data_IF_916873153908
#
_entry.id   IF_916873153908
#
_cell.length_a   1.000
_cell.length_b   1.000
_cell.length_c   1.000
_cell.angle_alpha   90.00
_cell.angle_beta   90.00
_cell.angle_gamma   90.00
#
_symmetry.space_group_name_H-M   'P 1'
#
loop_
_entity.id
_entity.type
_entity.pdbx_description
1 polymer ?
#
# COMPACT_ATOMS: atom_id res chain seq x y z
N UNK A 1 1.74 -4.99 27.54
CA UNK A 1 2.10 -3.55 26.59
C UNK A 1 4.02 -3.93 26.34
N UNK A 2 3.67 -4.28 25.13
CA UNK A 2 5.15 -4.45 24.01
C UNK A 2 6.16 -3.76 24.54
N UNK A 3 6.94 -4.08 24.80
CA UNK A 3 8.62 -3.47 25.17
C UNK A 3 8.56 -3.32 24.30
N UNK A 4 8.75 -1.91 22.75
CA UNK A 4 9.00 -2.04 21.97
C UNK A 4 10.58 -1.39 22.09
N UNK A 5 11.47 -0.69 23.66
CA UNK A 5 12.85 -0.42 23.42
C UNK A 5 13.48 -2.18 23.34
N UNK A 6 12.64 -2.95 24.27
CA UNK A 6 13.08 -4.40 24.26
C UNK A 6 13.40 -5.07 22.71
N UNK A 7 12.67 -4.87 21.90
CA UNK A 7 12.85 -5.46 20.51
C UNK A 7 13.86 -4.62 19.98
N UNK A 8 14.13 -2.96 20.31
CA UNK A 8 15.18 -2.59 19.68
C UNK A 8 16.70 -3.08 19.74
N UNK A 9 16.65 -3.62 21.60
CA UNK A 9 17.59 -3.69 22.16
C UNK A 9 17.75 -5.02 21.49
N UNK A 10 17.32 -6.19 21.52
CA UNK A 10 17.48 -7.43 20.87
C UNK A 10 17.86 -7.26 19.39
N UNK A 11 17.35 -5.78 18.43
CA UNK A 11 17.80 -6.20 17.19
C UNK A 11 18.98 -5.50 16.43
N UNK A 12 19.87 -4.22 17.31
CA UNK A 12 20.94 -3.91 17.88
C UNK A 12 21.58 -5.07 18.23
N UNK A 13 21.93 -5.72 19.76
CA UNK A 13 22.17 -6.72 19.94
C UNK A 13 22.88 -7.73 18.75
N UNK A 14 21.54 -8.32 18.01
CA UNK A 14 21.95 -9.41 17.07
C UNK A 14 22.59 -8.41 15.81
N UNK A 15 22.99 -7.68 15.67
CA UNK A 15 23.28 -6.62 14.37
C UNK A 15 24.51 -6.56 14.86
N UNK A 16 25.54 -6.16 16.53
CA UNK A 16 26.66 -6.03 17.28
C UNK A 16 27.49 -7.77 16.73
N UNK A 17 26.97 -8.55 16.09
CA UNK A 17 27.78 -9.87 16.13
C UNK A 17 27.52 -9.67 14.98
N UNK A 18 29.13 -10.70 13.87
CA UNK A 18 29.02 -10.76 12.68
C UNK A 18 27.82 -12.10 12.62
N UNK A 19 27.69 -12.17 11.11
CA UNK A 19 26.56 -13.20 10.69
C UNK A 19 27.04 -14.77 11.06
N UNK A 20 25.93 -15.98 11.65
CA UNK A 20 26.60 -17.23 11.66
C UNK A 20 27.67 -17.10 13.47
N UNK A 21 27.39 -16.70 14.10
CA UNK A 21 27.45 -16.68 15.15
C UNK A 21 26.57 -16.97 16.21
N UNK A 22 27.12 -17.79 17.44
CA UNK A 22 26.15 -18.28 18.07
C UNK A 22 25.46 -17.44 19.50
N UNK A 23 25.91 -15.90 19.27
CA UNK A 23 25.82 -15.11 20.03
C UNK A 23 24.49 -14.00 18.99
N UNK A 24 24.72 -14.04 17.94
CA UNK A 24 23.41 -13.66 16.55
C UNK A 24 22.38 -14.04 16.93
N UNK A 25 22.61 -15.70 16.43
CA UNK A 25 21.57 -16.90 16.64
C UNK A 25 20.84 -16.51 17.98
N UNK A 26 21.26 -16.39 18.86
CA UNK A 26 20.38 -16.45 20.17
C UNK A 26 19.83 -15.25 20.12
N UNK A 27 20.66 -13.96 19.38
CA UNK A 27 19.59 -12.96 19.59
C UNK A 27 18.85 -12.57 18.80
N UNK A 28 18.72 -13.11 17.65
CA UNK A 28 18.09 -13.55 16.98
C UNK A 28 16.49 -14.50 17.21
N UNK A 29 16.64 -15.36 17.89
CA UNK A 29 15.72 -16.05 18.69
C UNK A 29 14.97 -15.79 19.29
N UNK A 30 15.75 -14.66 20.54
CA UNK A 30 15.39 -13.67 21.37
C UNK A 30 13.95 -12.81 20.65
N UNK A 31 14.86 -12.10 19.64
CA UNK A 31 14.01 -11.09 18.75
C UNK A 31 12.81 -11.71 18.38
N UNK A 32 12.79 -12.93 17.94
CA UNK A 32 11.87 -13.62 16.76
C UNK A 32 10.49 -14.11 18.67
N UNK A 33 10.94 -14.45 19.22
CA UNK A 33 10.42 -14.97 20.77
C UNK A 33 9.29 -13.38 20.87
N UNK A 34 9.99 -12.53 21.34
CA UNK A 34 8.95 -11.30 21.67
C UNK A 34 8.32 -10.52 20.69
N UNK A 35 9.01 -10.77 19.70
CA UNK A 35 8.25 -10.66 18.47
C UNK A 35 6.78 -11.09 18.17
N UNK A 36 7.08 -12.29 18.06
CA UNK A 36 5.83 -13.42 18.35
C UNK A 36 4.88 -13.14 19.63
N UNK A 37 5.77 -12.83 20.48
CA UNK A 37 4.52 -12.43 22.21
C UNK A 37 3.86 -11.43 22.14
N UNK A 38 3.92 -10.47 21.39
CA UNK A 38 2.92 -9.03 21.05
C UNK A 38 1.87 -9.61 20.85
N UNK A 39 1.19 -8.84 21.59
CA UNK A 39 -0.51 -9.14 21.60
C UNK A 39 -1.38 -8.60 20.38
N UNK A 40 -0.79 -8.06 19.46
CA UNK A 40 -1.57 -7.21 18.12
C UNK A 40 -0.68 -8.81 16.83
N UNK A 41 0.28 -9.41 17.93
CA UNK A 41 0.53 -10.81 16.71
C UNK A 41 0.42 -12.06 17.25
N UNK A 42 -0.11 -12.00 18.53
CA UNK A 42 -0.37 -13.46 19.60
C UNK A 42 -1.88 -13.01 19.52
N UNK A 43 -2.12 -13.87 18.27
CA UNK A 43 -3.22 -15.38 18.58
C UNK A 43 -2.67 -16.34 17.67
N UNK A 44 -2.01 -16.79 17.33
CA UNK A 44 -2.05 -17.55 15.75
C UNK A 44 -0.79 -19.10 16.43
N UNK A 45 0.32 -18.95 17.18
CA UNK A 45 0.95 -19.73 17.78
C UNK A 45 0.39 -20.56 18.77
N UNK A 46 -0.45 -21.68 18.92
CA UNK A 46 -0.64 -21.57 20.68
C UNK A 46 0.63 -22.54 20.91
N UNK A 47 1.31 -22.29 21.96
CA UNK A 47 2.70 -22.27 22.23
C UNK A 47 2.59 -23.79 23.43
N UNK A 48 1.32 -24.60 22.98
CA UNK A 48 0.86 -25.96 23.83
C UNK A 48 -0.34 -26.72 23.42
N UNK A 49 -0.20 -27.02 21.60
CA UNK A 49 -1.20 -27.87 21.30
C UNK A 49 -0.50 -29.50 21.03
N UNK A 50 -1.07 -30.37 21.68
CA UNK A 50 -0.43 -31.56 21.73
C UNK A 50 -1.16 -32.77 20.50
N UNK A 51 -0.36 -31.83 19.54
CA UNK A 51 -1.01 -32.10 17.76
C UNK A 51 0.43 -31.47 17.25
N UNK A 52 1.18 -33.17 17.05
CA UNK A 52 3.14 -32.82 16.57
C UNK A 52 2.56 -32.04 15.33
N UNK A 53 2.15 -31.99 14.59
CA UNK A 53 1.93 -31.23 13.19
C UNK A 53 1.89 -29.25 13.58
N UNK A 54 1.11 -29.12 14.66
CA UNK A 54 0.84 -27.64 14.91
C UNK A 54 2.42 -26.77 15.66
N UNK A 55 2.83 -27.94 16.16
CA UNK A 55 4.38 -27.54 17.26
C UNK A 55 5.45 -27.81 15.91
N UNK A 56 5.24 -28.69 15.10
CA UNK A 56 6.35 -28.53 13.85
C UNK A 56 6.07 -27.00 12.64
N UNK A 57 4.87 -27.11 12.75
CA UNK A 57 4.17 -25.72 11.39
C UNK A 57 4.98 -24.43 12.56
N UNK A 58 4.90 -24.53 14.08
CA UNK A 58 5.22 -23.32 14.74
C UNK A 58 6.59 -23.48 14.53
N UNK A 59 7.27 -23.91 14.62
CA UNK A 59 9.00 -24.40 14.49
C UNK A 59 9.70 -23.54 13.29
N UNK A 60 8.30 -24.14 12.06
CA UNK A 60 9.33 -23.66 10.88
C UNK A 60 8.65 -22.18 10.50
N UNK A 61 7.87 -21.60 10.92
CA UNK A 61 7.85 -20.26 10.69
C UNK A 61 8.48 -19.37 11.74
N UNK A 62 8.73 -20.19 13.04
CA UNK A 62 9.98 -19.49 13.90
C UNK A 62 11.67 -19.50 12.90
N UNK A 63 11.81 -20.79 12.65
CA UNK A 63 12.98 -20.49 11.80
C UNK A 63 13.05 -19.99 10.13
N UNK A 64 12.05 -19.37 9.60
CA UNK A 64 11.92 -19.43 8.25
C UNK A 64 11.92 -17.53 8.55
N UNK A 65 11.15 -17.02 9.84
CA UNK A 65 11.01 -15.41 10.13
C UNK A 65 12.71 -15.22 10.97
N UNK A 66 13.28 -16.07 11.40
CA UNK A 66 14.59 -16.14 12.01
C UNK A 66 15.48 -16.00 10.50
N UNK A 67 15.73 -16.54 9.95
CA UNK A 67 16.49 -16.48 8.78
C UNK A 67 16.31 -14.88 7.94
N UNK A 68 15.21 -15.03 8.15
CA UNK A 68 14.87 -13.68 6.64
C UNK A 68 15.33 -12.43 7.84
N UNK A 69 15.13 -12.55 9.35
CA UNK A 69 15.84 -11.11 9.86
C UNK A 69 17.19 -11.12 10.31
N UNK A 70 17.49 -12.28 9.78
CA UNK A 70 19.08 -12.42 10.23
C UNK A 70 19.62 -11.46 8.73
N UNK A 71 19.34 -11.78 7.29
CA UNK A 71 19.29 -11.02 6.62
C UNK A 71 19.03 -9.65 6.31
N UNK A 72 17.65 -9.47 6.76
CA UNK A 72 16.88 -8.34 7.04
C UNK A 72 17.91 -7.47 7.77
N UNK A 73 18.69 -7.65 9.01
CA UNK A 73 19.28 -7.37 9.76
C UNK A 73 20.78 -6.49 9.39
N UNK A 74 21.03 -7.33 8.66
CA UNK A 74 22.20 -7.31 7.80
C UNK A 74 22.72 -5.85 6.60
N UNK A 75 21.19 -5.62 6.12
CA UNK A 75 21.31 -5.12 5.09
C UNK A 75 20.62 -3.42 6.17
N UNK A 76 20.35 -3.39 7.10
CA UNK A 76 19.89 -2.34 7.86
C UNK A 76 21.61 -1.74 7.83
N UNK A 77 21.76 -0.29 7.42
CA UNK A 77 22.43 0.90 7.91
C UNK A 77 22.35 0.71 9.68
N UNK A 78 22.48 0.13 10.55
CA UNK A 78 22.22 0.46 11.97
C UNK A 78 22.84 1.20 12.64
N UNK A 79 23.57 2.58 11.77
CA UNK A 79 24.17 3.70 13.10
C UNK A 79 23.05 4.24 13.88
N UNK A 80 21.81 4.51 13.41
CA UNK A 80 20.32 4.73 14.31
C UNK A 80 19.24 4.38 13.75
N UNK A 81 19.01 3.29 13.99
CA UNK A 81 17.29 3.04 13.51
C UNK A 81 16.24 4.01 14.40
N UNK A 82 15.73 4.26 13.81
CA UNK A 82 14.07 5.11 14.62
C UNK A 82 13.21 3.74 15.07
N UNK A 83 12.83 3.80 15.90
CA UNK A 83 11.67 3.05 16.76
C UNK A 83 10.66 2.49 15.33
N UNK A 84 10.11 3.24 14.48
CA UNK A 84 9.53 2.79 13.32
C UNK A 84 9.79 1.98 12.01
N UNK A 85 11.62 2.20 11.97
CA UNK A 85 11.68 1.47 11.07
C UNK A 85 11.84 0.42 11.32
N UNK A 86 12.62 0.07 12.99
CA UNK A 86 12.49 -1.52 13.13
C UNK A 86 11.18 -1.83 13.05
N UNK A 87 10.32 -1.33 13.45
CA UNK A 87 8.60 -2.34 13.41
C UNK A 87 7.64 -2.31 12.24
N UNK A 88 8.67 -1.99 11.24
CA UNK A 88 8.26 -1.64 9.72
C UNK A 88 9.18 -3.02 9.43
N UNK A 89 10.59 -2.99 9.86
CA UNK A 89 10.87 -4.42 9.28
C UNK A 89 10.74 -5.32 9.64
N UNK A 90 10.11 -5.67 11.19
CA UNK A 90 9.69 -6.45 12.26
C UNK A 90 8.30 -6.76 11.08
N UNK A 91 7.30 -6.12 11.21
CA UNK A 91 6.05 -6.42 10.01
C UNK A 91 6.53 -7.18 8.48
N UNK A 92 7.39 -6.24 7.87
CA UNK A 92 7.19 -6.37 6.45
C UNK A 92 7.93 -7.82 6.50
N UNK A 93 9.52 -8.33 7.43
CA UNK A 93 9.59 -9.86 7.32
C UNK A 93 8.34 -10.95 8.18
N UNK A 94 8.13 -10.52 9.01
CA UNK A 94 6.86 -11.63 9.04
C UNK A 94 6.13 -12.18 8.19
N UNK A 95 4.69 -10.87 7.25
CA UNK A 95 4.02 -10.35 6.34
C UNK A 95 5.10 -11.78 5.17
N UNK A 96 6.30 -11.03 5.06
CA UNK A 96 7.09 -12.38 3.87
C UNK A 96 7.20 -13.67 4.45
N UNK A 97 7.57 -14.10 5.45
CA UNK A 97 7.99 -15.37 5.79
C UNK A 97 6.42 -15.53 5.68
N UNK A 98 5.53 -15.46 6.19
CA UNK A 98 3.73 -16.54 6.42
C UNK A 98 3.57 -16.16 4.99
N UNK A 99 3.50 -15.13 3.92
CA UNK A 99 3.26 -15.55 2.48
C UNK A 99 3.84 -16.44 1.94
N UNK A 100 5.10 -16.73 2.26
CA UNK A 100 5.99 -18.05 1.44
C UNK A 100 5.47 -19.11 1.96
N UNK A 101 5.69 -19.53 3.52
CA UNK A 101 5.02 -20.71 3.81
C UNK A 101 3.51 -20.66 3.35
N UNK A 102 2.57 -20.02 3.27
CA UNK A 102 1.13 -20.18 2.67
C UNK A 102 1.71 -21.11 1.08
N UNK A 103 2.42 -20.35 0.36
CA UNK A 103 2.87 -20.28 -1.15
C UNK A 103 3.49 -21.91 -1.76
N UNK A 104 4.21 -22.35 -0.19
CA UNK A 104 4.93 -23.34 0.04
C UNK A 104 4.27 -24.79 -0.13
N UNK A 105 2.88 -24.61 0.76
CA UNK A 105 2.19 -25.61 1.16
C UNK A 105 1.01 -25.80 0.06
N UNK A 106 0.26 -26.83 0.13
CA UNK A 106 -0.18 -27.28 -1.23
C UNK A 106 -1.78 -26.57 -0.82
N UNK A 107 -2.52 -26.32 -1.49
CA UNK A 107 -4.18 -25.94 -1.78
C UNK A 107 -4.86 -26.59 -0.73
N UNK A 108 -5.68 -26.28 0.09
CA UNK A 108 -6.32 -27.56 1.02
C UNK A 108 -5.61 -27.87 2.25
N UNK A 109 -4.39 -27.82 2.15
CA UNK A 109 -3.84 -28.25 3.19
C UNK A 109 -4.12 -27.33 4.55
N UNK A 110 -4.05 -27.71 6.12
CA UNK A 110 -4.20 -27.19 7.17
C UNK A 110 -3.25 -26.34 7.58
N UNK A 111 -1.99 -26.92 6.94
CA UNK A 111 -0.50 -25.70 7.23
C UNK A 111 -0.91 -24.38 6.22
N UNK A 112 -1.46 -24.43 5.21
CA UNK A 112 -1.61 -23.52 4.16
C UNK A 112 -2.88 -22.56 4.81
N UNK A 113 -3.78 -22.98 5.12
CA UNK A 113 -4.94 -22.62 6.48
C UNK A 113 -4.28 -21.74 7.23
N UNK A 114 -3.39 -22.25 8.18
CA UNK A 114 -2.60 -21.68 9.26
C UNK A 114 -2.25 -20.26 8.91
N UNK A 115 -0.91 -20.46 7.32
CA UNK A 115 0.16 -19.46 7.63
C UNK A 115 -0.86 -17.99 6.39
N UNK A 116 -2.16 -18.70 5.96
CA UNK A 116 -3.27 -17.96 5.31
C UNK A 116 -3.67 -16.95 6.41
N UNK A 117 -4.83 -17.32 7.41
CA UNK A 117 -5.06 -16.79 8.72
C UNK A 117 -4.11 -16.48 9.40
N UNK A 118 -2.95 -16.33 9.84
CA UNK A 118 -1.59 -15.87 10.19
C UNK A 118 -1.54 -14.69 9.11
N UNK A 119 -1.02 -14.54 8.15
CA UNK A 119 -0.80 -14.03 7.26
C UNK A 119 -1.81 -12.12 7.02
N UNK A 120 -3.28 -13.19 7.12
CA UNK A 120 -4.44 -12.18 7.06
C UNK A 120 -5.28 -10.95 8.06
N UNK A 121 -4.49 -11.96 9.50
CA UNK A 121 -4.56 -11.52 10.87
C UNK A 121 -3.16 -10.33 10.80
N UNK A 122 -2.29 -10.39 10.51
CA UNK A 122 -0.84 -9.67 10.65
C UNK A 122 -1.19 -8.34 9.76
N UNK A 123 -2.11 -8.42 8.20
CA UNK A 123 -2.22 -7.45 7.33
C UNK A 123 -3.03 -6.72 8.10
N UNK A 124 -4.04 -7.09 8.71
CA UNK A 124 -5.31 -6.36 9.72
C UNK A 124 -4.46 -5.67 10.74
N UNK A 125 -3.31 -5.89 11.15
CA UNK A 125 -2.92 -5.40 12.20
C UNK A 125 -1.62 -4.54 12.17
N UNK A 126 -1.67 -4.48 11.04
CA UNK A 126 -0.02 -4.02 10.51
C UNK A 126 -0.48 -2.53 10.28
N UNK A 127 -1.77 -2.05 10.17
CA UNK A 127 -2.60 -0.47 9.97
C UNK A 127 -2.40 0.21 8.48
N UNK A 128 -1.21 -1.03 7.72
CA UNK A 128 -0.82 -0.25 6.77
C UNK A 128 -1.65 -0.60 5.42
N UNK A 129 -2.86 -0.75 5.54
CA UNK A 129 -3.66 -0.49 4.31
C UNK A 129 -4.25 0.19 4.14
N UNK A 130 -3.96 0.84 2.58
CA UNK A 130 -4.47 2.07 2.17
C UNK A 130 -5.53 2.52 1.41
N UNK A 131 -6.50 3.09 1.89
CA UNK A 131 -7.95 3.43 0.57
C UNK A 131 -7.98 4.94 0.55
N UNK A 132 -8.80 5.49 -0.25
CA UNK A 132 -9.23 6.86 -0.98
C UNK A 132 -9.90 7.51 0.82
N UNK A 133 -8.93 8.70 1.22
CA UNK A 133 -9.87 9.42 2.47
C UNK A 133 -11.40 9.60 2.27
N UNK A 134 -11.95 9.74 3.49
CA UNK A 134 -13.05 10.22 3.80
C UNK A 134 -13.31 11.78 2.79
N UNK A 135 -14.30 11.77 2.44
CA UNK A 135 -14.45 12.91 1.43
C UNK A 135 -13.71 13.33 0.33
N UNK A 136 -13.09 12.20 -0.14
CA UNK A 136 -12.36 12.45 -2.09
C UNK A 136 -12.97 11.90 -2.31
N UNK A 137 -13.39 10.40 -1.95
CA UNK A 137 -14.40 9.63 -2.57
C UNK A 137 -15.56 10.27 -2.59
N UNK A 138 -16.32 9.99 -4.17
CA UNK A 138 -17.93 10.04 -3.73
C UNK A 138 -18.46 9.66 -3.69
N UNK A 139 -18.57 8.72 -2.32
CA UNK A 139 -19.43 8.61 -1.62
C UNK A 139 -20.02 8.87 -0.44
N UNK A 140 -21.53 8.92 -0.14
CA UNK A 140 -22.20 9.59 1.00
C UNK A 140 -21.09 8.50 2.41
N UNK A 141 -21.22 9.76 3.12
CA UNK A 141 -20.04 9.56 4.51
C UNK A 141 -20.80 7.91 5.45
N UNK A 142 -22.20 7.49 5.14
CA UNK A 142 -22.54 6.82 5.73
C UNK A 142 -22.34 5.30 5.11
N UNK A 143 -21.87 5.55 4.03
CA UNK A 143 -21.89 4.11 3.13
C UNK A 143 -20.17 4.08 2.76
N UNK A 144 -19.22 5.20 2.89
CA UNK A 144 -17.96 4.81 2.73
C UNK A 144 -17.02 3.60 3.72
N UNK A 145 -17.85 3.10 4.89
CA UNK A 145 -17.11 2.63 5.75
C UNK A 145 -17.78 1.25 5.55
N UNK A 146 -19.06 0.79 4.91
CA UNK A 146 -19.46 -0.23 4.11
C UNK A 146 -18.54 -0.94 3.36
N UNK A 147 -18.38 0.26 2.12
CA UNK A 147 -17.32 -0.46 1.20
C UNK A 147 -16.62 -0.36 1.16
N UNK A 148 -15.71 0.70 2.42
CA UNK A 148 -14.19 -0.20 2.94
C UNK A 148 -14.34 -1.08 3.59
N UNK A 149 -15.03 -1.48 4.44
CA UNK A 149 -15.03 -2.81 4.26
C UNK A 149 -15.54 -4.43 3.74
N UNK A 150 -15.91 -4.04 2.69
CA UNK A 150 -16.02 -5.03 1.50
C UNK A 150 -15.12 -5.02 1.09
N UNK A 151 -14.80 -3.91 0.73
CA UNK A 151 -13.65 -4.00 -0.52
C UNK A 151 -12.21 -4.79 0.47
N UNK A 152 -11.79 -4.06 1.61
CA UNK A 152 -11.02 -5.28 2.47
C UNK A 152 -11.10 -6.81 2.50
N UNK A 153 -12.21 -6.92 2.32
CA UNK A 153 -13.19 -8.75 2.59
C UNK A 153 -12.72 -9.03 1.37
N UNK A 154 -12.91 -8.66 0.26
CA UNK A 154 -12.86 -8.77 -0.99
C UNK A 154 -10.91 -8.86 -1.70
N UNK A 155 -10.87 -8.00 -0.97
CA UNK A 155 -8.95 -8.43 -0.97
C UNK A 155 -8.62 -9.39 -0.30
N UNK A 156 -8.49 -9.77 0.93
CA UNK A 156 -8.06 -10.57 1.31
C UNK A 156 -8.30 -11.87 1.53
N UNK A 157 -9.78 -11.98 0.67
CA UNK A 157 -10.40 -13.20 -0.07
C UNK A 157 -9.11 -13.70 -1.29
N UNK A 158 -8.87 -12.37 -2.11
CA UNK A 158 -8.25 -12.44 -3.40
C UNK A 158 -6.67 -12.93 -3.38
N UNK A 159 -6.09 -12.06 -1.92
CA UNK A 159 -4.58 -12.81 -1.55
C UNK A 159 -4.82 -13.99 -1.51
N UNK A 160 -6.25 -14.70 -0.52
CA UNK A 160 -6.05 -16.25 -0.21
C UNK A 160 -5.85 -16.85 -1.51
N UNK A 161 -6.20 -16.74 -2.20
CA UNK A 161 -6.98 -17.29 -3.34
C UNK A 161 -5.53 -17.45 -4.30
N UNK A 162 -4.94 -16.14 -4.61
CA UNK A 162 -3.90 -15.59 -5.55
C UNK A 162 -2.40 -15.44 -5.09
N UNK A 163 -2.38 -16.87 -3.75
CA UNK A 163 -1.26 -16.44 -2.73
C UNK A 163 0.25 -17.37 -3.99
N UNK A 164 -0.18 -18.47 -4.59
CA UNK A 164 0.55 -18.83 -5.86
C UNK A 164 0.84 -17.89 -6.81
N UNK A 165 0.62 -16.72 -6.86
CA UNK A 165 0.96 -15.65 -7.80
C UNK A 165 2.03 -14.77 -7.06
N UNK A 166 1.77 -14.99 -5.70
CA UNK A 166 2.48 -13.91 -4.86
C UNK A 166 4.02 -14.46 -5.28
N UNK A 167 5.11 -12.94 -5.43
CA UNK A 167 6.53 -12.90 -5.92
C UNK A 167 7.12 -12.45 -5.03
N UNK A 168 7.72 -13.31 -4.34
CA UNK A 168 8.68 -12.76 -3.15
C UNK A 168 9.79 -11.80 -2.52
N UNK A 169 10.30 -11.31 -4.08
CA UNK A 169 10.85 -10.25 -4.53
C UNK A 169 10.43 -8.71 -3.97
N UNK A 170 9.02 -9.20 -3.87
CA UNK A 170 7.97 -7.71 -3.93
C UNK A 170 7.60 -7.95 -2.17
N UNK A 171 7.03 -6.48 -1.72
CA UNK A 171 6.64 -6.21 -0.59
C UNK A 171 5.16 -6.63 -0.46
N UNK A 172 5.00 -7.23 0.78
CA UNK A 172 3.54 -8.17 0.56
C UNK A 172 2.34 -7.02 0.47
N UNK A 173 3.03 -5.65 1.69
CA UNK A 173 1.57 -4.39 1.37
C UNK A 173 1.44 -4.03 0.43
N UNK A 174 2.55 -4.13 -0.26
CA UNK A 174 1.99 -3.01 -1.64
C UNK A 174 1.50 -4.08 -2.83
N UNK A 175 1.55 -5.49 -2.96
CA UNK A 175 0.89 -6.12 -3.09
C UNK A 175 -0.67 -6.13 -2.71
N UNK A 176 -0.90 -6.31 -1.57
CA UNK A 176 -1.86 -6.09 -0.94
C UNK A 176 -3.02 -4.62 -1.10
N UNK A 177 -2.08 -3.75 -1.02
CA UNK A 177 -2.32 -2.18 -1.58
C UNK A 177 -3.10 -2.65 -2.58
N UNK A 178 -2.23 -2.67 -3.84
CA UNK A 178 -2.65 -2.77 -5.17
C UNK A 178 -3.99 -3.44 -5.63
N UNK A 179 -4.26 -4.25 -5.00
CA UNK A 179 -5.57 -5.68 -4.76
C UNK A 179 -6.42 -4.58 -4.04
N UNK A 180 -6.52 -4.04 -3.14
CA UNK A 180 -7.62 -2.93 -2.51
C UNK A 180 -7.49 -2.08 -3.00
N UNK A 181 -6.98 -1.28 -3.59
CA UNK A 181 -7.53 0.10 -4.72
C UNK A 181 -8.65 -0.30 -5.69
N UNK A 182 -7.84 -2.13 -6.44
CA UNK A 182 -8.86 -2.18 -7.55
C UNK A 182 -10.33 -2.82 -6.92
N UNK A 183 -10.04 -3.72 -5.95
CA UNK A 183 -11.34 -3.90 -5.24
C UNK A 183 -12.11 -2.99 -4.75
N UNK A 184 -11.64 -1.24 -4.25
CA UNK A 184 -12.55 -0.49 -3.59
C UNK A 184 -13.18 -0.11 -4.63
N UNK A 185 -12.69 0.03 -6.16
CA UNK A 185 -13.37 0.73 -7.28
C UNK A 185 -14.54 -0.35 -7.85
N UNK A 186 -14.10 -1.97 -7.65
CA UNK A 186 -15.28 -2.68 -7.83
C UNK A 186 -16.52 -2.58 -6.83
N UNK A 187 -15.84 -2.25 -6.03
CA UNK A 187 -17.48 -2.43 -4.60
C UNK A 187 -17.96 -0.80 -4.92
N UNK A 188 -17.20 0.12 -5.48
CA UNK A 188 -17.88 1.44 -5.35
C UNK A 188 -19.23 1.78 -7.06
N UNK A 189 -18.26 0.37 -7.71
CA UNK A 189 -19.45 0.29 -9.26
C UNK A 189 -20.28 -0.49 -8.89
N UNK A 190 -20.72 -1.77 -7.83
CA UNK A 190 -21.24 -2.36 -7.51
C UNK A 190 -22.83 -1.94 -7.14
N UNK A 191 -21.93 -0.76 -5.76
CA UNK A 191 -23.40 -0.31 -5.35
C UNK A 191 -23.55 1.23 -6.38
N UNK A 192 -23.09 1.44 -6.94
CA UNK A 192 -23.88 1.94 -8.25
C UNK A 192 -24.66 1.26 -8.80
N UNK A 193 -24.30 0.42 -9.77
CA UNK A 193 -25.12 -0.10 -10.37
C UNK A 193 -26.16 -0.92 -9.55
N UNK A 194 -26.35 -1.10 -8.16
CA UNK A 194 -27.11 -1.89 -7.49
C UNK A 194 -28.74 -0.64 -6.66
N UNK A 195 -28.48 0.42 -7.80
CA UNK A 195 -29.49 1.62 -6.88
C UNK A 195 -29.62 1.68 -6.09
N UNK A 196 -29.07 1.12 -4.94
CA UNK A 196 -29.14 1.19 -3.73
C UNK A 196 -28.38 2.42 -3.05
N UNK A 197 -28.09 3.07 -4.14
CA UNK A 197 -27.67 5.03 -3.95
C UNK A 197 -28.42 5.81 -4.02
N UNK A 198 -28.71 6.71 -3.64
CA UNK A 198 -28.64 8.44 -4.47
C UNK A 198 -27.08 8.77 -4.96
N UNK A 199 -26.26 7.96 -5.41
CA UNK A 199 -25.17 8.35 -6.23
C UNK A 199 -25.55 9.18 -7.44
N UNK A 200 -25.59 10.60 -7.24
CA UNK A 200 -26.29 11.27 -8.71
C UNK A 200 -25.35 10.16 -9.97
N UNK A 201 -26.31 10.16 -11.06
CA UNK A 201 -25.72 10.08 -12.18
C UNK A 201 -25.24 10.52 -13.37
N UNK A 202 -24.86 11.69 -12.70
CA UNK A 202 -24.48 12.76 -13.87
C UNK A 202 -22.87 13.18 -13.48
N UNK A 203 -22.03 12.59 -12.55
CA UNK A 203 -20.69 13.04 -12.25
C UNK A 203 -19.71 11.94 -12.65
N UNK A 204 -19.15 12.13 -14.14
CA UNK A 204 -18.65 10.79 -14.55
C UNK A 204 -16.95 11.09 -13.99
N UNK A 205 -16.78 10.79 -13.25
CA UNK A 205 -15.48 10.42 -12.44
C UNK A 205 -14.79 9.11 -13.44
N UNK A 206 -13.93 9.78 -14.41
CA UNK A 206 -13.49 8.01 -15.32
C UNK A 206 -13.24 7.32 -13.98
N UNK A 207 -12.96 6.64 -13.20
CA UNK A 207 -11.91 5.48 -12.93
C UNK A 207 -11.04 5.22 -14.34
N UNK A 208 -10.24 5.23 -14.46
CA UNK A 208 -9.68 5.20 -15.76
C UNK A 208 -9.53 3.60 -15.66
N UNK A 209 -9.63 3.31 -17.10
CA UNK A 209 -9.91 1.83 -17.26
C UNK A 209 -8.66 1.41 -16.94
N UNK A 210 -8.36 0.49 -16.12
CA UNK A 210 -7.07 -0.48 -15.94
C UNK A 210 -7.22 -1.68 -16.43
N UNK A 211 -6.12 -2.15 -16.72
CA UNK A 211 -6.33 -3.41 -18.05
C UNK A 211 -6.49 -4.85 -16.85
N UNK A 212 -6.51 -5.58 -18.33
CA UNK A 212 -6.84 -7.22 -18.07
C UNK A 212 -5.66 -7.99 -16.75
N UNK A 213 -6.09 -8.58 -16.58
CA UNK A 213 -5.12 -9.88 -15.85
C UNK A 213 -3.69 -10.00 -16.78
N UNK A 214 -4.08 -9.60 -18.00
CA UNK A 214 -2.05 -10.02 -18.83
C UNK A 214 -1.68 -8.89 -18.21
N UNK A 215 -1.63 -7.71 -17.65
CA UNK A 215 -1.05 -6.77 -17.53
C UNK A 215 -0.18 -7.02 -16.15
N UNK A 216 -0.49 -7.98 -15.39
CA UNK A 216 0.12 -8.34 -14.05
C UNK A 216 1.56 -8.52 -14.41
N UNK A 217 2.39 -9.37 -14.89
CA UNK A 217 3.36 -9.91 -15.41
C UNK A 217 3.88 -8.44 -16.35
N UNK A 218 3.52 -7.99 -17.15
CA UNK A 218 4.17 -6.53 -17.58
C UNK A 218 4.24 -5.52 -16.24
N UNK A 219 3.87 -5.55 -15.22
CA UNK A 219 3.77 -4.36 -14.03
C UNK A 219 4.88 -5.00 -13.04
N UNK A 220 4.94 -6.50 -12.87
CA UNK A 220 5.76 -7.08 -12.15
C UNK A 220 7.48 -7.14 -12.49
N UNK A 221 7.53 -6.66 -14.11
CA UNK A 221 9.03 -6.94 -14.20
C UNK A 221 9.68 -5.50 -13.79
N UNK A 222 8.56 -4.04 -13.54
CA UNK A 222 9.25 -2.43 -13.30
C UNK A 222 9.85 -2.25 -11.86
N UNK A 223 11.09 -2.50 -11.84
CA UNK A 223 11.75 -1.62 -10.38
C UNK A 223 11.66 -0.69 -10.07
N UNK A 224 12.10 0.30 -9.00
CA UNK A 224 11.06 0.80 -7.99
C UNK A 224 11.99 2.34 -8.57
N UNK A 225 10.90 3.13 -10.12
CA UNK A 225 10.64 4.16 -10.07
C UNK A 225 9.62 5.40 -9.59
N UNK A 226 9.88 6.43 -9.77
CA UNK A 226 9.18 7.42 -8.88
C UNK A 226 8.09 6.88 -9.75
N UNK A 227 6.73 7.18 -8.94
CA UNK A 227 5.12 6.65 -9.45
C UNK A 227 4.86 7.66 -10.68
N UNK A 228 4.24 7.48 -11.61
CA UNK A 228 3.76 7.75 -12.70
C UNK A 228 3.06 9.29 -12.03
N UNK A 229 2.77 9.35 -11.06
CA UNK A 229 2.17 10.51 -10.58
C UNK A 229 2.42 11.86 -10.17
N UNK A 230 3.99 10.83 -9.59
CA UNK A 230 5.02 12.05 -9.38
C UNK A 230 5.66 12.78 -10.11
N UNK A 231 6.13 12.31 -11.24
CA UNK A 231 6.64 12.61 -12.71
C UNK A 231 5.30 13.57 -13.04
N UNK A 232 4.16 13.21 -12.89
CA UNK A 232 3.63 13.99 -14.04
C UNK A 232 3.18 15.52 -12.76
N UNK A 233 3.34 15.45 -11.69
CA UNK A 233 3.65 16.23 -10.65
C UNK A 233 4.48 17.24 -10.88
N UNK A 234 5.88 16.52 -11.18
CA UNK A 234 7.31 17.16 -11.55
C UNK A 234 6.86 18.14 -12.66
N UNK A 235 6.46 17.66 -13.44
CA UNK A 235 6.13 17.99 -14.73
C UNK A 235 5.66 19.19 -14.60
N UNK A 236 4.67 19.46 -13.99
CA UNK A 236 2.92 20.39 -13.51
C UNK A 236 4.21 21.51 -12.82
N UNK A 237 4.58 21.27 -12.00
CA UNK A 237 5.84 22.23 -11.65
C UNK A 237 6.75 23.00 -12.23
N UNK A 238 7.09 22.14 -12.93
CA UNK A 238 8.08 22.55 -14.18
C UNK A 238 7.63 23.68 -15.38
N UNK A 239 6.50 23.03 -15.52
CA UNK A 239 5.36 24.16 -16.63
C UNK A 239 6.19 24.28 -17.73
N UNK A 240 6.59 23.32 -18.62
CA UNK A 240 6.88 23.44 -19.68
C UNK A 240 6.16 24.11 -20.86
N UNK A 241 6.57 25.09 -21.53
CA UNK A 241 6.15 25.94 -21.95
C UNK A 241 4.89 27.03 -21.95
N UNK A 242 5.01 27.29 -20.46
CA UNK A 242 3.64 27.80 -19.41
C UNK A 242 2.01 27.53 -20.17
N UNK A 243 2.42 26.13 -20.48
CA UNK A 243 0.97 25.11 -21.46
C UNK A 243 -0.34 25.37 -20.18
N UNK A 244 0.27 25.23 -18.65
CA UNK A 244 -0.89 25.06 -17.53
C UNK A 244 -1.05 26.22 -16.37
N UNK A 245 -0.51 27.45 -17.14
CA UNK A 245 -0.49 29.05 -16.65
C UNK A 245 -1.92 29.25 -17.65
N UNK A 246 -2.21 29.04 -18.88
CA UNK A 246 -2.62 29.82 -20.21
C UNK A 246 -4.41 29.07 -19.70
N UNK A 247 -4.44 28.39 -18.94
CA UNK A 247 -6.25 27.88 -18.73
C UNK A 247 -6.47 28.66 -17.26
N UNK A 248 -7.26 29.06 -16.96
CA UNK A 248 -7.85 29.69 -15.81
C UNK A 248 -9.15 29.52 -15.65
N UNK A 249 -9.54 29.87 -14.13
CA UNK A 249 -11.19 30.00 -13.84
C UNK A 249 -11.87 31.46 -13.77
N UNK A 250 -12.47 31.88 -14.58
CA UNK A 250 -13.76 32.93 -14.16
C UNK A 250 -12.58 34.06 -14.56
N UNK A 251 -11.86 34.23 -15.46
CA UNK A 251 -10.60 35.62 -15.90
C UNK A 251 -9.68 35.90 -14.80
N UNK A 252 -9.46 35.28 -13.67
CA UNK A 252 -8.39 35.10 -12.44
C UNK A 252 -7.26 34.18 -13.15
N UNK A 253 -6.14 34.87 -13.66
CA UNK A 253 -5.22 34.24 -13.79
C UNK A 253 -4.03 33.32 -13.08
N UNK A 254 -4.40 34.01 -11.93
CA UNK A 254 -3.74 33.35 -10.72
C UNK A 254 -3.97 32.02 -10.20
N UNK A 255 -5.92 31.77 -11.15
CA UNK A 255 -6.46 30.67 -10.52
C UNK A 255 -6.36 29.80 -11.82
N UNK A 256 -5.13 29.34 -12.16
CA UNK A 256 -4.71 28.89 -13.30
C UNK A 256 -4.67 27.13 -13.02
N UNK A 257 -4.75 26.26 -13.72
CA UNK A 257 -4.30 24.81 -13.46
C UNK A 257 -2.96 24.34 -12.70
N UNK A 258 -1.98 24.72 -13.03
CA UNK A 258 -0.75 24.53 -12.45
C UNK A 258 -1.11 25.09 -10.87
N UNK A 259 -1.34 26.13 -10.70
CA UNK A 259 -1.53 26.58 -9.03
C UNK A 259 -2.56 25.87 -8.19
N UNK A 260 -4.02 25.68 -8.88
CA UNK A 260 -4.47 24.75 -7.84
C UNK A 260 -4.04 23.30 -8.00
N UNK A 261 -3.60 22.56 -8.88
CA UNK A 261 -2.55 21.01 -8.91
C UNK A 261 -1.69 21.14 -8.01
N UNK A 262 -0.70 22.00 -7.57
CA UNK A 262 0.16 22.46 -6.40
C UNK A 262 -0.33 22.65 -5.48
N UNK A 263 -1.60 23.29 -5.08
CA UNK A 263 -2.38 23.60 -3.91
C UNK A 263 -2.96 21.95 -3.51
N UNK A 264 -3.25 21.53 -4.19
CA UNK A 264 -3.92 20.32 -4.40
C UNK A 264 -3.58 18.84 -3.99
N UNK A 265 -1.77 18.87 -4.24
CA UNK A 265 -1.13 17.77 -4.42
C UNK A 265 0.20 17.92 -3.34
N UNK A 266 0.37 19.03 -3.93
CA UNK A 266 1.96 19.27 -2.79
C UNK A 266 1.39 19.83 -1.70
N UNK A 267 0.40 20.86 -1.21
CA UNK A 267 0.11 21.40 -0.17
C UNK A 267 -1.11 20.97 0.57
N UNK A 268 -1.51 19.50 0.09
CA UNK A 268 -2.66 18.82 0.34
C UNK A 268 -4.30 19.73 0.68
N UNK A 269 -4.72 20.77 0.10
CA UNK A 269 -5.48 21.23 0.36
C UNK A 269 -6.56 20.97 -0.15
N UNK A 270 -7.72 21.43 0.52
CA UNK A 270 -9.04 20.66 -0.15
C UNK A 270 -9.57 21.33 -1.05
N UNK A 271 -10.76 21.17 -1.44
CA UNK A 271 -11.05 22.16 -2.58
C UNK A 271 -11.80 23.98 -1.95
N UNK A 272 -12.14 23.29 -0.67
CA UNK A 272 -12.89 24.55 0.12
C UNK A 272 -11.88 25.66 0.42
N UNK A 273 -11.11 24.83 0.76
CA UNK A 273 -9.22 25.84 1.33
C UNK A 273 -8.90 26.43 0.16
N UNK A 274 -8.83 26.07 -1.51
CA UNK A 274 -8.34 26.39 -2.77
C UNK A 274 -9.45 27.38 -3.06
N UNK A 275 -10.69 27.04 -2.94
CA UNK A 275 -11.50 28.09 -3.39
C UNK A 275 -11.73 29.25 -2.85
N UNK A 276 -11.16 29.11 -0.95
CA UNK A 276 -11.13 30.43 -0.49
C UNK A 276 -10.50 30.98 -0.99
N UNK A 277 -9.13 30.41 -1.01
CA UNK A 277 -7.75 31.03 -1.33
C UNK A 277 -7.15 31.48 -2.45
N UNK A 278 -8.43 31.92 -3.77
CA UNK A 278 -8.16 31.85 -5.00
C UNK A 278 -9.61 32.90 -5.43
N UNK A 279 -10.37 32.70 -4.30
CA UNK A 279 -11.50 33.67 -4.68
C UNK A 279 -12.80 33.18 -5.24
N UNK A 280 -12.63 31.97 -5.48
CA UNK A 280 -13.74 31.36 -6.62
C UNK A 280 -14.99 31.34 -5.59
N UNK A 281 -15.66 31.39 -6.92
CA UNK A 281 -17.41 31.67 -6.13
C UNK A 281 -18.34 30.02 -5.72
N UNK A 282 -17.61 28.83 -6.11
CA UNK A 282 -17.81 27.69 -5.03
C UNK A 282 -16.72 26.30 -5.44
N UNK A 283 -16.57 25.17 -4.47
CA UNK A 283 -16.06 24.59 -4.49
C UNK A 283 -16.22 23.69 -6.01
N UNK A 284 -17.41 23.21 -6.18
CA UNK A 284 -17.75 22.72 -7.23
C UNK A 284 -17.20 23.53 -8.85
N UNK A 285 -17.18 24.54 -8.74
CA UNK A 285 -16.54 25.57 -9.44
C UNK A 285 -15.22 24.78 -10.28
N UNK A 286 -13.99 24.74 -8.82
CA UNK A 286 -13.01 24.42 -8.87
C UNK A 286 -12.73 22.89 -9.50
N UNK A 287 -13.57 22.71 -8.65
CA UNK A 287 -13.81 20.57 -9.35
C UNK A 287 -14.01 20.37 -10.54
N UNK A 288 -14.78 21.00 -11.24
CA UNK A 288 -15.18 21.21 -12.71
C UNK A 288 -14.00 21.66 -13.29
N UNK A 289 -13.65 22.30 -13.05
CA UNK A 289 -12.45 23.32 -13.59
C UNK A 289 -11.20 22.43 -13.78
N UNK A 290 -10.96 21.75 -12.91
CA UNK A 290 -9.99 20.78 -12.70
C UNK A 290 -9.96 19.42 -13.34
N UNK A 291 -10.80 19.05 -13.44
CA UNK A 291 -11.74 17.80 -14.20
C UNK A 291 -11.68 18.31 -15.38
N UNK A 292 -11.49 19.42 -15.74
CA UNK A 292 -11.81 19.65 -17.59
C UNK A 292 -10.39 20.21 -18.22
N UNK A 293 -9.28 20.28 -17.37
CA UNK A 293 -7.76 21.17 -17.84
C UNK A 293 -7.58 19.26 -17.60
N UNK A 294 -7.47 18.70 -16.97
CA UNK A 294 -7.20 16.88 -16.55
C UNK A 294 -7.36 16.49 -17.92
N UNK A 295 -8.65 16.59 -18.70
CA UNK A 295 -9.45 15.63 -19.69
C UNK A 295 -8.59 16.69 -20.84
N UNK A 296 -8.11 18.20 -20.88
CA UNK A 296 -7.82 18.52 -22.09
C UNK A 296 -6.00 18.10 -21.83
N UNK A 297 -5.38 17.99 -20.74
CA UNK A 297 -4.03 17.74 -20.83
C UNK A 297 -3.94 15.96 -20.72
N UNK A 298 -4.69 15.54 -20.78
CA UNK A 298 -4.56 13.85 -20.97
C UNK A 298 -3.57 13.41 -21.90
N UNK A 299 -4.09 13.92 -23.11
CA UNK A 299 -2.65 13.86 -24.34
C UNK A 299 -1.55 13.80 -24.24
N UNK A 300 -1.39 15.22 -23.47
CA UNK A 300 0.27 15.35 -22.99
C UNK A 300 0.82 14.86 -21.93
N UNK A 301 0.10 14.61 -20.70
CA UNK A 301 0.30 13.68 -20.03
C UNK A 301 0.99 11.95 -20.46
N UNK A 302 0.08 11.52 -21.22
CA UNK A 302 0.39 10.17 -22.08
C UNK A 302 1.44 10.05 -22.77
N UNK A 303 1.56 11.28 -23.85
CA UNK A 303 3.08 11.58 -24.25
C UNK A 303 4.22 11.24 -23.77
N UNK A 304 4.17 12.48 -22.79
CA UNK A 304 5.00 12.52 -21.72
C UNK A 304 6.29 11.25 -21.22
N UNK A 305 4.67 10.85 -20.77
CA UNK A 305 4.81 9.36 -19.92
C UNK A 305 5.73 8.29 -20.93
N UNK A 306 5.30 8.01 -22.22
CA UNK A 306 5.42 7.06 -23.28
C UNK A 306 7.03 7.86 -23.35
N UNK A 307 7.42 9.15 -23.68
CA UNK A 307 8.88 9.50 -23.70
C UNK A 307 9.40 9.26 -22.64
N UNK A 308 9.33 9.67 -21.75
CA UNK A 308 9.92 9.14 -20.51
C UNK A 308 10.36 7.22 -20.29
N UNK A 309 9.47 6.90 -20.69
CA UNK A 309 9.20 5.73 -20.69
C UNK A 309 10.55 4.88 -21.80
N UNK A 310 10.69 5.62 -23.08
CA UNK A 310 11.44 4.74 -24.06
C UNK A 310 12.79 5.49 -24.06
N UNK A 311 12.86 7.04 -23.08
CA UNK A 311 14.42 7.57 -23.06
C UNK A 311 15.05 6.70 -21.62
N UNK A 312 14.52 5.77 -21.16
CA UNK A 312 14.68 5.35 -20.11
C UNK A 312 15.33 3.87 -20.40
N UNK A 313 15.14 3.25 -21.43
CA UNK A 313 15.08 2.23 -21.65
C UNK A 313 16.45 2.05 -22.79
N UNK A 314 17.03 2.86 -22.95
CA UNK A 314 18.79 3.32 -23.80
C UNK A 314 19.60 3.47 -22.68
#
# INVERSE_FOLDING_TARGET
>A
MIDVERLIQLAVEANRHPSGTTERQQALSNLVEETLRSPCKVCLLPLSSRRSNRAMFAQQVRESYRDRLDGAIANLDLQEPTRQDIEVMLDNTLLKTLAVIAKQHPPGSPERQLALNLLITAIQHSGRLCYPQKGTSPLPSQLYEDVRNEAVQQTLLEICQKIDRYDPLREVMSWVNFVLDRRFIDVCNKYRRQGVTQIPKGGGVDFVDIPDLQTLDAFIARSPKKSDSQELMDLVEENPQGMFTKEFTNGRPEANFRAIALAKYRQGKTWEEIAKEFDLASTSTVSVFFSRCLKKFRLYFQEYLLEQRDSNNE
#
